data_IF_194970528575
#
_entry.id   IF_194970528575
#
_cell.length_a   1.000
_cell.length_b   1.000
_cell.length_c   1.000
_cell.angle_alpha   90.00
_cell.angle_beta   90.00
_cell.angle_gamma   90.00
#
_symmetry.space_group_name_H-M   'P 1'
#
loop_
_entity.id
_entity.type
_entity.pdbx_description
1 polymer ?
#
# COMPACT_ATOMS: atom_id res chain seq x y z
N UNK A 1 -24.82 -8.66 -9.26
CA UNK A 1 -23.21 -8.50 -9.32
C UNK A 1 -22.76 -9.72 -8.10
N UNK A 2 -21.87 -10.62 -8.81
CA UNK A 2 -21.19 -11.90 -7.91
C UNK A 2 -20.53 -11.22 -6.86
N UNK A 3 -20.06 -11.89 -5.60
CA UNK A 3 -19.17 -11.35 -4.19
C UNK A 3 -17.72 -10.97 -5.19
N UNK A 4 -17.43 -11.81 -5.76
CA UNK A 4 -15.83 -11.79 -6.22
C UNK A 4 -15.92 -10.54 -7.31
N UNK A 5 -16.84 -10.11 -7.88
CA UNK A 5 -16.81 -8.91 -8.56
C UNK A 5 -16.38 -7.76 -8.18
N UNK A 6 -17.49 -7.67 -6.75
CA UNK A 6 -17.95 -6.67 -6.22
C UNK A 6 -16.25 -6.69 -5.94
N UNK A 7 -15.71 -7.58 -5.37
CA UNK A 7 -14.19 -7.14 -4.19
C UNK A 7 -13.36 -6.79 -5.53
N UNK A 8 -13.24 -7.72 -6.32
CA UNK A 8 -12.54 -7.23 -7.74
C UNK A 8 -12.34 -5.75 -8.06
N UNK A 9 -13.68 -5.37 -8.58
CA UNK A 9 -13.97 -3.64 -8.24
C UNK A 9 -13.23 -2.86 -7.38
N UNK A 10 -13.79 -3.22 -5.79
CA UNK A 10 -13.06 -2.48 -4.95
C UNK A 10 -11.72 -2.61 -4.65
N UNK A 11 -11.06 -3.32 -4.99
CA UNK A 11 -9.45 -3.71 -5.34
C UNK A 11 -8.89 -3.23 -6.10
N UNK A 12 -9.32 -3.20 -7.67
CA UNK A 12 -8.71 -2.43 -8.77
C UNK A 12 -9.01 -0.71 -8.85
N UNK A 13 -10.30 -0.65 -7.82
CA UNK A 13 -11.08 0.72 -7.90
C UNK A 13 -9.71 1.67 -6.95
N UNK A 14 -9.66 0.69 -5.95
CA UNK A 14 -8.55 1.30 -5.22
C UNK A 14 -7.06 1.60 -5.48
N UNK A 15 -6.46 0.99 -6.54
CA UNK A 15 -5.03 0.91 -6.97
C UNK A 15 -5.51 2.11 -8.19
N UNK A 16 -6.32 2.42 -8.59
CA UNK A 16 -6.19 3.25 -9.72
C UNK A 16 -6.78 4.78 -8.91
N UNK A 17 -7.09 4.94 -7.84
CA UNK A 17 -7.47 5.80 -6.79
C UNK A 17 -5.52 6.64 -6.38
N UNK A 18 -4.97 5.30 -5.78
CA UNK A 18 -3.57 5.14 -5.26
C UNK A 18 -3.41 6.12 -6.58
N UNK A 19 -2.64 5.52 -7.79
CA UNK A 19 -2.19 6.01 -8.48
C UNK A 19 -2.71 7.15 -9.42
N UNK A 20 -4.05 7.43 -9.33
CA UNK A 20 -4.02 9.05 -9.47
C UNK A 20 -4.18 10.07 -8.51
N UNK A 21 -3.88 9.70 -7.09
CA UNK A 21 -3.30 10.32 -6.05
C UNK A 21 -2.17 10.70 -6.52
N UNK A 22 -0.93 9.75 -6.81
CA UNK A 22 0.57 9.67 -7.10
C UNK A 22 0.52 10.84 -8.35
N UNK A 23 -0.46 10.78 -9.04
CA UNK A 23 -0.15 11.77 -10.23
C UNK A 23 -0.70 13.40 -9.65
N UNK A 24 -1.72 13.21 -9.11
CA UNK A 24 -1.71 14.91 -8.36
C UNK A 24 -0.90 15.14 -7.93
N UNK A 25 -0.56 14.45 -6.77
CA UNK A 25 1.05 14.96 -6.35
C UNK A 25 2.63 15.54 -6.96
N UNK A 26 2.56 14.29 -7.81
CA UNK A 26 3.27 15.27 -9.35
C UNK A 26 3.33 16.45 -9.99
N UNK A 27 1.60 16.50 -10.32
CA UNK A 27 1.04 17.78 -10.89
C UNK A 27 0.87 18.63 -10.43
N UNK A 28 0.23 18.92 -8.66
CA UNK A 28 0.21 19.84 -8.18
C UNK A 28 0.69 20.22 -6.84
N UNK A 29 1.92 19.73 -7.02
CA UNK A 29 3.45 20.07 -6.14
C UNK A 29 3.94 21.19 -6.65
N UNK A 30 4.05 22.09 -5.77
CA UNK A 30 4.30 23.35 -6.12
C UNK A 30 5.63 23.95 -5.38
N UNK A 31 6.45 22.99 -4.66
CA UNK A 31 7.48 23.43 -3.83
C UNK A 31 6.94 24.50 -2.19
N UNK A 32 5.75 24.40 -2.50
CA UNK A 32 5.70 25.52 -1.49
C UNK A 32 5.71 24.94 0.07
N UNK A 33 5.96 23.46 0.29
CA UNK A 33 6.45 23.28 1.15
C UNK A 33 8.00 22.87 1.92
N UNK A 34 8.81 23.34 0.39
CA UNK A 34 10.11 22.56 0.64
C UNK A 34 11.18 23.57 1.42
N UNK A 35 10.18 24.72 1.68
CA UNK A 35 10.95 25.30 3.54
C UNK A 35 10.81 24.65 4.27
N UNK A 36 9.78 24.18 4.47
CA UNK A 36 9.61 23.07 6.12
C UNK A 36 10.14 21.82 5.87
N UNK A 37 10.15 21.59 4.92
CA UNK A 37 10.89 19.88 4.56
C UNK A 37 12.35 20.10 5.15
N UNK A 38 13.22 21.17 4.76
CA UNK A 38 14.78 22.02 4.89
C UNK A 38 15.23 22.37 6.50
N UNK A 39 14.05 22.50 7.15
CA UNK A 39 14.14 22.70 8.78
C UNK A 39 13.53 21.44 9.49
N UNK A 40 12.73 20.77 9.19
CA UNK A 40 12.85 19.33 10.04
C UNK A 40 13.72 18.51 10.12
N UNK A 41 14.09 18.21 11.59
CA UNK A 41 15.15 17.03 12.45
C UNK A 41 14.89 16.19 11.26
N UNK A 42 15.98 15.64 10.55
CA UNK A 42 15.98 14.51 9.97
C UNK A 42 16.36 13.48 10.97
N UNK A 43 15.74 12.02 11.26
CA UNK A 43 15.68 11.39 12.24
C UNK A 43 16.85 10.24 11.80
N UNK A 44 16.77 10.71 10.22
CA UNK A 44 17.80 9.28 9.38
C UNK A 44 17.93 10.14 7.65
N UNK A 45 19.37 10.53 7.85
CA UNK A 45 19.50 11.26 6.43
C UNK A 45 19.08 9.86 4.95
N UNK A 46 18.12 10.01 4.49
CA UNK A 46 17.98 8.51 3.40
C UNK A 46 18.25 8.21 2.65
N UNK A 47 18.80 10.08 2.32
CA UNK A 47 19.43 10.23 0.71
C UNK A 47 20.84 9.65 1.01
N UNK A 48 21.51 9.98 1.68
CA UNK A 48 22.80 9.45 2.24
C UNK A 48 23.04 7.44 2.15
N UNK A 49 22.04 7.49 3.16
CA UNK A 49 21.59 6.02 3.31
C UNK A 49 21.50 5.10 2.02
N UNK A 50 20.78 5.48 0.91
CA UNK A 50 20.32 5.28 -0.17
C UNK A 50 21.49 5.44 -0.93
N UNK A 51 22.17 6.29 -1.53
CA UNK A 51 23.53 6.19 -2.03
C UNK A 51 24.55 5.56 -1.62
N UNK A 52 24.83 5.34 -0.54
CA UNK A 52 25.93 4.69 0.36
C UNK A 52 25.56 3.32 0.31
N UNK A 53 24.41 2.39 0.12
CA UNK A 53 24.03 1.24 -0.16
C UNK A 53 23.40 0.99 -1.16
N UNK A 54 23.16 1.44 -2.39
CA UNK A 54 22.55 1.35 -3.54
C UNK A 54 21.96 0.13 -4.02
N UNK A 55 23.00 -0.94 -3.74
CA UNK A 55 22.73 -2.51 -4.52
C UNK A 55 21.72 -2.73 -3.54
N UNK A 56 21.76 -2.53 -2.11
CA UNK A 56 20.89 -2.65 -1.09
C UNK A 56 19.81 -2.25 -1.12
N UNK A 57 19.82 -1.08 -1.51
CA UNK A 57 18.46 0.05 -1.59
C UNK A 57 17.47 -0.55 -2.73
N UNK A 58 18.20 -1.00 -4.00
CA UNK A 58 17.69 -1.82 -5.10
C UNK A 58 17.22 -3.15 -5.13
N UNK A 59 17.60 -3.87 -4.55
CA UNK A 59 17.42 -5.21 -3.62
C UNK A 59 15.93 -5.18 -2.87
N UNK A 60 16.06 -4.31 -2.28
CA UNK A 60 15.12 -4.00 -1.28
C UNK A 60 13.46 -3.50 -1.83
N UNK A 61 13.80 -2.23 -2.33
CA UNK A 61 12.80 -1.62 -3.33
C UNK A 61 12.19 -2.62 -3.80
N UNK A 62 13.05 -3.24 -5.14
CA UNK A 62 12.46 -4.43 -6.00
C UNK A 62 11.72 -5.52 -4.99
N UNK A 63 12.24 -6.29 -4.13
CA UNK A 63 11.49 -6.65 -3.36
C UNK A 63 10.41 -6.23 -2.58
N UNK A 64 9.96 -5.16 -2.26
CA UNK A 64 8.57 -4.50 -2.19
C UNK A 64 7.76 -4.15 -3.33
N UNK A 65 8.41 -4.18 -4.33
CA UNK A 65 7.42 -4.36 -5.49
C UNK A 65 6.51 -5.44 -5.78
N UNK A 66 7.92 -6.63 -6.03
CA UNK A 66 7.37 -7.69 -5.72
C UNK A 66 6.66 -8.31 -4.89
N UNK A 67 6.44 -7.86 -3.93
CA UNK A 67 5.75 -8.13 -2.60
C UNK A 67 4.68 -7.84 -2.48
N UNK A 68 4.13 -6.61 -3.07
CA UNK A 68 2.90 -6.00 -3.50
C UNK A 68 2.59 -6.50 -4.36
N UNK A 69 3.01 -6.37 -5.53
CA UNK A 69 2.43 -7.11 -6.82
C UNK A 69 2.10 -8.57 -6.42
N UNK A 70 2.47 -9.60 -5.80
CA UNK A 70 2.33 -11.06 -5.47
C UNK A 70 1.21 -10.70 -4.78
N UNK A 71 0.98 -9.96 -3.48
CA UNK A 71 -0.32 -9.50 -2.69
C UNK A 71 -1.12 -9.29 -3.35
N UNK A 72 -1.04 -8.49 -4.42
CA UNK A 72 -2.24 -7.95 -5.75
C UNK A 72 -3.08 -9.30 -6.16
N UNK A 73 -2.45 -9.97 -6.73
CA UNK A 73 -2.27 -11.07 -8.07
C UNK A 73 -2.96 -11.95 -6.78
N UNK A 74 -2.34 -12.44 -5.66
CA UNK A 74 -3.06 -13.79 -4.82
C UNK A 74 -4.39 -13.26 -4.24
N UNK A 75 -4.66 -11.38 -4.20
CA UNK A 75 -5.94 -11.40 -3.88
C UNK A 75 -7.34 -11.34 -4.83
N UNK A 76 -6.57 -10.58 -6.14
CA UNK A 76 -7.31 -10.79 -7.35
C UNK A 76 -7.65 -12.28 -7.84
N UNK A 77 -7.08 -13.35 -7.70
CA UNK A 77 -6.82 -14.59 -8.04
C UNK A 77 -7.51 -15.28 -7.25
N UNK A 78 -8.40 -14.60 -5.63
CA UNK A 78 -8.81 -15.36 -4.38
C UNK A 78 -7.83 -16.58 -3.60
N UNK A 79 -6.64 -16.06 -3.89
CA UNK A 79 -5.80 -17.13 -3.38
C UNK A 79 -5.62 -17.31 -1.78
N UNK A 80 -5.27 -17.84 -0.69
CA UNK A 80 -5.31 -17.78 0.40
C UNK A 80 -4.14 -17.61 0.67
N UNK A 81 -2.66 -17.32 0.28
CA UNK A 81 -1.61 -16.32 0.72
C UNK A 81 -1.97 -15.59 0.38
N UNK A 82 -2.48 -14.74 -0.40
CA UNK A 82 -2.72 -13.33 -1.00
C UNK A 82 -3.39 -12.61 -0.06
N UNK A 83 -4.45 -13.11 0.66
CA UNK A 83 -4.75 -12.06 2.01
C UNK A 83 -3.80 -12.07 2.86
N UNK A 84 -2.71 -13.14 3.19
CA UNK A 84 -2.35 -13.44 4.15
C UNK A 84 -0.87 -11.92 4.28
N UNK A 85 -0.19 -12.11 2.93
CA UNK A 85 0.71 -11.75 2.47
C UNK A 85 0.50 -10.12 2.60
N UNK A 86 -0.82 -9.63 1.75
CA UNK A 86 -1.28 -8.09 2.34
C UNK A 86 -1.60 -7.75 3.55
N UNK A 87 -2.12 -8.85 4.09
CA UNK A 87 -2.33 -8.23 5.77
C UNK A 87 -1.13 -7.49 6.15
N UNK A 88 0.05 -8.78 6.05
CA UNK A 88 1.80 -8.76 7.06
C UNK A 88 2.34 -7.42 6.21
N UNK A 89 1.89 -7.39 4.81
CA UNK A 89 3.07 -6.08 4.07
C UNK A 89 2.47 -4.91 4.48
N UNK A 90 0.95 -4.63 5.44
CA UNK A 90 0.54 -3.63 5.50
C UNK A 90 1.05 -3.30 7.01
N UNK A 91 0.78 -4.28 7.95
CA UNK A 91 1.22 -4.43 8.73
C UNK A 91 2.95 -3.82 9.28
N UNK A 92 3.78 -4.06 8.60
CA UNK A 92 4.90 -4.21 8.56
C UNK A 92 5.31 -2.28 8.02
N UNK A 93 4.33 -1.41 7.23
CA UNK A 93 4.23 -0.22 7.36
C UNK A 93 4.61 0.24 8.58
N UNK A 94 3.86 -0.35 9.81
CA UNK A 94 4.12 0.60 11.06
C UNK A 94 5.10 0.71 11.83
N UNK A 95 6.34 -0.34 11.62
CA UNK A 95 7.73 -0.20 11.87
C UNK A 95 8.61 0.74 10.84
N UNK A 96 8.04 1.17 9.86
CA UNK A 96 8.55 1.94 8.91
C UNK A 96 8.37 3.05 9.31
N UNK A 97 7.00 3.18 9.38
CA UNK A 97 6.62 5.19 9.94
C UNK A 97 7.35 5.25 11.14
N UNK A 98 7.72 4.29 12.19
CA UNK A 98 8.05 4.63 13.71
C UNK A 98 9.64 5.67 13.00
N UNK A 99 10.25 4.81 12.27
CA UNK A 99 11.64 5.26 11.88
C UNK A 99 11.89 6.34 10.65
N UNK A 100 11.09 6.59 10.34
CA UNK A 100 10.72 7.86 9.11
C UNK A 100 11.07 8.82 9.66
N UNK A 101 10.43 8.96 11.27
CA UNK A 101 10.30 10.37 11.77
C UNK A 101 9.42 11.04 11.05
N UNK A 102 9.35 12.74 11.46
CA UNK A 102 8.30 13.43 10.90
C UNK A 102 8.25 13.51 9.69
N UNK A 103 7.07 13.87 8.88
CA UNK A 103 7.03 14.26 7.61
C UNK A 103 5.59 15.15 7.80
N UNK A 104 6.00 16.25 6.83
CA UNK A 104 4.54 17.67 6.27
C UNK A 104 4.08 17.15 4.67
N UNK A 105 3.05 17.16 5.23
CA UNK A 105 2.26 17.19 3.71
C UNK A 105 1.14 18.12 3.76
N UNK A 106 0.81 18.06 2.20
CA UNK A 106 -0.64 19.29 2.14
C UNK A 106 -1.97 18.32 2.65
N UNK A 107 -3.13 19.29 3.32
CA UNK A 107 -3.99 18.99 3.90
C UNK A 107 -5.11 18.10 3.07
N UNK A 108 -5.54 17.99 1.64
CA UNK A 108 -5.66 17.61 0.61
C UNK A 108 -5.57 16.32 0.75
N UNK A 109 -3.39 16.13 0.44
CA UNK A 109 -3.30 15.42 0.42
C UNK A 109 -3.44 14.06 1.62
N UNK A 110 -3.53 14.87 2.83
CA UNK A 110 -3.42 13.23 4.13
C UNK A 110 -5.07 13.46 3.86
N UNK A 111 -5.91 14.10 3.43
CA UNK A 111 -7.30 13.55 3.34
C UNK A 111 -7.60 12.66 2.60
N UNK A 112 -6.96 12.45 1.17
CA UNK A 112 -6.97 11.64 -0.14
C UNK A 112 -6.51 10.52 0.99
N UNK A 113 -5.09 10.09 1.40
CA UNK A 113 -4.62 9.50 2.37
C UNK A 113 -5.52 8.25 3.04
N UNK A 114 -6.39 9.45 3.57
CA UNK A 114 -7.01 8.52 4.89
C UNK A 114 -8.16 8.09 4.21
N UNK A 115 -8.99 8.50 3.09
CA UNK A 115 -10.01 7.60 2.50
C UNK A 115 -9.39 6.42 1.83
N UNK A 116 -7.80 6.60 1.27
CA UNK A 116 -7.37 5.20 0.56
C UNK A 116 -7.33 4.21 1.82
N UNK A 117 -6.98 4.62 2.90
CA UNK A 117 -6.45 4.27 4.45
C UNK A 117 -7.55 3.34 4.69
N UNK A 118 -8.92 3.96 5.38
CA UNK A 118 -10.18 3.54 5.53
C UNK A 118 -10.37 2.17 4.34
N UNK A 119 -10.52 2.74 3.01
CA UNK A 119 -10.99 1.65 2.51
C UNK A 119 -10.08 0.02 1.83
N UNK A 120 -8.65 0.54 2.06
CA UNK A 120 -7.50 -0.50 2.73
C UNK A 120 -8.35 -0.92 3.72
N UNK A 121 -8.23 -0.82 4.78
CA UNK A 121 -9.00 -1.80 5.88
C UNK A 121 -10.33 -2.07 5.56
N UNK A 122 -10.82 -1.76 5.18
CA UNK A 122 -12.22 -2.45 4.67
C UNK A 122 -12.13 -3.56 3.70
N UNK A 123 -11.51 -3.61 2.77
CA UNK A 123 -10.90 -4.28 1.70
C UNK A 123 -9.88 -5.80 3.02
N UNK A 124 -9.15 -5.27 3.60
CA UNK A 124 -8.40 -6.36 4.53
C UNK A 124 -9.64 -6.79 4.81
N UNK A 125 -10.70 -6.35 6.03
CA UNK A 125 -11.48 -6.97 7.02
C UNK A 125 -12.28 -7.92 6.32
N UNK A 126 -13.08 -7.47 4.87
CA UNK A 126 -13.48 -8.12 3.59
C UNK A 126 -13.14 -9.85 3.62
N UNK A 127 -11.60 -9.54 3.34
CA UNK A 127 -11.22 -10.95 3.13
C UNK A 127 -11.03 -12.23 3.84
N UNK A 128 -11.50 -11.60 5.38
CA UNK A 128 -11.31 -12.56 6.52
C UNK A 128 -12.67 -12.75 7.13
N UNK A 129 -13.55 -11.66 6.58
CA UNK A 129 -15.37 -11.97 6.96
C UNK A 129 -15.78 -12.85 5.48
N UNK A 130 -17.51 -13.44 6.20
CA UNK A 130 -18.26 -13.39 5.34
C UNK A 130 -18.89 -12.65 4.36
N UNK A 131 -19.32 -12.69 3.42
CA UNK A 131 -18.90 -13.46 2.24
C UNK A 131 -17.71 -13.93 1.62
N UNK A 132 -16.75 -13.00 1.53
CA UNK A 132 -15.57 -12.70 0.53
C UNK A 132 -14.61 -13.76 0.94
N UNK A 133 -14.96 -14.35 2.90
CA UNK A 133 -13.29 -15.17 3.30
C UNK A 133 -14.10 -16.36 2.40
N UNK A 134 -15.24 -16.80 1.97
CA UNK A 134 -15.37 -18.35 1.59
C UNK A 134 -15.22 -18.17 0.33
N UNK A 135 -14.37 -17.15 -0.50
CA UNK A 135 -14.17 -16.89 -2.09
C UNK A 135 -12.60 -17.64 -2.05
N UNK A 136 -12.10 -17.27 -0.90
CA UNK A 136 -10.38 -17.45 -0.72
C UNK A 136 -10.60 -18.75 -0.16
N UNK A 137 -11.42 -19.18 0.69
CA UNK A 137 -11.03 -20.84 1.12
C UNK A 137 -12.02 -22.21 0.36
N UNK A 138 -13.02 -21.48 -0.90
CA UNK A 138 -13.14 -22.24 -1.92
C UNK A 138 -11.94 -23.00 -2.59
N UNK A 139 -11.10 -21.98 -3.07
CA UNK A 139 -10.11 -22.43 -3.88
C UNK A 139 -8.90 -23.19 -3.14
N UNK A 140 -9.26 -23.20 -1.86
CA UNK A 140 -8.28 -24.63 -1.22
C UNK A 140 -9.12 -25.70 -1.29
N UNK A 141 -9.87 -26.11 -0.72
CA UNK A 141 -11.65 -27.49 -1.31
C UNK A 141 -10.96 -28.00 -2.69
N UNK A 142 -10.64 -27.32 -3.85
CA UNK A 142 -10.66 -27.78 -4.88
C UNK A 142 -9.36 -28.50 -4.99
N UNK A 143 -9.74 -30.20 -5.76
CA UNK A 143 -8.22 -30.53 -5.85
C UNK A 143 -7.60 -30.75 -6.50
N UNK A 144 -6.10 -30.44 -6.27
CA UNK A 144 -5.34 -29.76 -7.41
C UNK A 144 -4.59 -31.04 -8.32
#
# INVERSE_FOLDING_TARGET
MSNRAIFRLAVIGLLVFELAISVALYFFDDGALDPAWEILPQAIDWQSYLESNLTISIIAGLSLIIVLLASLVGMLMFKSWGRWLYLISTLLIFPVTIVTGPTIYYGWEVALWDIVNMVNGAIMLAMFLPPISNEFNRVKAAPS
#
